data_IF_877706014634
#
_entry.id   IF_877706014634
#
_cell.length_a   1.000
_cell.length_b   1.000
_cell.length_c   1.000
_cell.angle_alpha   90.00
_cell.angle_beta   90.00
_cell.angle_gamma   90.00
#
_symmetry.space_group_name_H-M   'P 1'
#
loop_
_entity.id
_entity.type
_entity.pdbx_description
1 polymer ?
#
# COMPACT_ATOMS: atom_id res chain seq x y z
N UNK A 1 11.50 -4.28 35.51
CA UNK A 1 11.73 -4.55 34.14
C UNK A 1 12.45 -5.61 33.73
N UNK A 2 11.59 -6.45 32.56
CA UNK A 2 11.75 -7.58 32.10
C UNK A 2 13.23 -7.45 30.97
N UNK A 3 14.24 -8.38 31.45
CA UNK A 3 14.79 -7.97 30.29
C UNK A 3 14.83 -8.68 28.59
N UNK A 4 14.14 -7.77 28.39
CA UNK A 4 14.07 -8.42 26.95
C UNK A 4 15.63 -9.03 26.37
N UNK A 5 15.52 -10.01 26.06
CA UNK A 5 16.37 -11.00 25.80
C UNK A 5 16.40 -10.54 24.61
N UNK A 6 17.47 -10.10 23.96
CA UNK A 6 17.80 -9.73 22.38
C UNK A 6 17.36 -11.23 21.54
N UNK A 7 16.84 -10.87 20.22
CA UNK A 7 16.68 -12.10 19.68
C UNK A 7 17.62 -12.81 18.89
N UNK A 8 17.84 -14.08 19.22
CA UNK A 8 19.44 -14.49 18.40
C UNK A 8 19.46 -14.26 16.92
N UNK A 9 18.30 -13.68 16.52
CA UNK A 9 18.48 -13.03 14.70
C UNK A 9 18.88 -11.65 15.09
N UNK A 10 18.70 -11.20 16.12
CA UNK A 10 19.63 -9.93 15.79
C UNK A 10 21.09 -10.02 16.22
N UNK A 11 21.37 -10.67 16.60
CA UNK A 11 22.92 -10.83 17.56
C UNK A 11 23.95 -11.51 16.30
N UNK A 12 23.04 -12.11 15.30
CA UNK A 12 23.15 -12.93 14.62
C UNK A 12 24.46 -12.60 13.47
N UNK A 13 25.38 -12.78 13.16
CA UNK A 13 26.70 -12.66 12.12
C UNK A 13 26.41 -12.87 10.98
N UNK A 14 26.09 -13.59 10.88
CA UNK A 14 25.38 -14.09 9.13
C UNK A 14 24.11 -13.33 8.95
N UNK A 15 22.87 -12.71 9.94
CA UNK A 15 22.18 -11.67 9.36
C UNK A 15 22.64 -10.25 9.14
N UNK A 16 23.67 -9.93 10.14
CA UNK A 16 25.16 -8.91 9.90
C UNK A 16 25.27 -8.73 8.43
N UNK A 17 26.30 -9.97 8.17
CA UNK A 17 26.78 -9.77 6.83
C UNK A 17 25.57 -9.64 5.77
N UNK A 18 24.16 -10.73 5.86
CA UNK A 18 22.99 -10.16 4.78
C UNK A 18 22.56 -9.11 4.46
N UNK A 19 22.89 -8.62 5.67
CA UNK A 19 22.20 -6.87 5.54
C UNK A 19 22.68 -6.06 5.25
N UNK A 20 24.44 -6.05 5.03
CA UNK A 20 25.04 -5.14 5.06
C UNK A 20 24.90 -3.88 6.81
N UNK A 21 24.45 -4.49 7.65
CA UNK A 21 24.39 -3.78 9.11
C UNK A 21 25.18 -4.33 10.57
N UNK A 22 26.22 -3.61 10.60
CA UNK A 22 26.59 -4.52 11.90
C UNK A 22 25.98 -5.05 13.42
N UNK A 23 26.30 -5.90 13.53
CA UNK A 23 25.29 -6.50 14.73
C UNK A 23 25.38 -5.66 15.99
N UNK A 24 25.91 -4.65 15.94
CA UNK A 24 25.57 -3.70 17.18
C UNK A 24 24.76 -2.21 16.56
N UNK A 25 24.46 -1.94 15.47
CA UNK A 25 23.08 -1.36 15.18
C UNK A 25 22.30 -2.09 14.82
N UNK A 26 22.19 -3.45 14.79
CA UNK A 26 20.95 -4.05 14.76
C UNK A 26 20.04 -4.32 16.24
N UNK A 27 21.11 -4.12 16.75
CA UNK A 27 20.99 -4.35 18.62
C UNK A 27 20.05 -3.21 19.50
N UNK A 28 20.78 -1.97 19.02
CA UNK A 28 20.18 -0.77 19.03
C UNK A 28 19.02 -0.29 18.21
N UNK A 29 19.18 -1.00 16.77
CA UNK A 29 17.44 -0.90 16.46
C UNK A 29 16.47 -1.63 17.11
N UNK A 30 16.92 -2.62 17.66
CA UNK A 30 15.69 -3.55 18.46
C UNK A 30 15.40 -2.77 19.70
N UNK A 31 16.33 -2.06 20.32
CA UNK A 31 16.38 -1.56 22.00
C UNK A 31 14.85 0.05 21.66
N UNK A 32 15.54 0.63 20.19
CA UNK A 32 14.77 1.63 19.93
C UNK A 32 13.54 1.31 19.09
N UNK A 33 12.93 0.52 19.04
CA UNK A 33 11.87 -0.50 17.98
C UNK A 33 11.83 -0.64 17.54
N UNK A 34 12.72 -0.13 16.23
CA UNK A 34 12.90 0.21 14.76
C UNK A 34 13.13 -1.41 14.27
N UNK A 35 13.11 -2.74 15.22
CA UNK A 35 13.34 -3.44 14.75
C UNK A 35 12.56 -4.38 15.55
N UNK A 36 11.63 -5.62 15.56
CA UNK A 36 10.63 -6.32 16.67
C UNK A 36 10.96 -7.85 16.43
N UNK A 37 11.02 -8.69 17.96
CA UNK A 37 10.67 -10.03 17.02
C UNK A 37 9.54 -10.19 16.65
N UNK A 38 9.52 -10.96 15.47
CA UNK A 38 8.22 -11.89 14.99
C UNK A 38 7.97 -13.49 15.22
N UNK A 39 6.88 -13.95 15.72
CA UNK A 39 6.47 -15.19 15.66
C UNK A 39 4.88 -15.51 15.93
N UNK A 40 5.03 -16.03 14.48
CA UNK A 40 2.94 -16.04 13.84
C UNK A 40 3.33 -17.28 13.11
N UNK A 41 2.36 -17.71 12.65
CA UNK A 41 2.14 -18.47 11.55
C UNK A 41 3.30 -19.87 11.44
N UNK A 42 4.02 -20.03 12.40
CA UNK A 42 4.91 -21.12 12.63
C UNK A 42 6.87 -20.89 12.03
N UNK A 43 6.50 -19.01 11.68
CA UNK A 43 7.62 -18.38 11.16
C UNK A 43 8.33 -17.86 13.05
N UNK A 44 9.87 -17.96 12.93
CA UNK A 44 10.48 -17.35 13.71
C UNK A 44 10.98 -15.61 12.84
N UNK A 45 11.29 -14.81 13.53
CA UNK A 45 11.50 -13.54 12.10
C UNK A 45 11.96 -12.51 13.23
N UNK A 46 12.74 -11.56 12.78
CA UNK A 46 12.69 -10.29 12.95
C UNK A 46 12.19 -9.29 11.75
N UNK A 47 11.39 -8.21 12.28
CA UNK A 47 11.06 -7.41 11.25
C UNK A 47 11.30 -5.97 11.30
N UNK A 48 11.46 -4.95 10.46
CA UNK A 48 12.09 -3.75 10.17
C UNK A 48 10.52 -3.28 10.19
N UNK A 49 10.45 -2.19 11.45
CA UNK A 49 9.12 -1.35 11.29
C UNK A 49 9.48 0.28 10.91
N UNK A 50 11.20 0.27 10.65
CA UNK A 50 11.89 1.52 9.97
C UNK A 50 13.03 1.24 9.39
N UNK A 51 13.03 2.06 8.36
CA UNK A 51 14.23 1.30 7.24
C UNK A 51 15.46 1.68 8.65
N UNK A 52 16.92 0.94 8.04
CA UNK A 52 17.79 0.85 8.91
C UNK A 52 18.89 0.83 7.87
N UNK A 53 19.93 2.08 7.34
CA UNK A 53 20.71 1.83 6.25
C UNK A 53 20.69 1.47 5.45
N UNK A 54 20.90 0.54 4.23
CA UNK A 54 19.92 0.35 3.07
C UNK A 54 19.21 -0.73 3.26
N UNK A 55 18.62 -1.18 4.72
CA UNK A 55 16.96 -1.94 4.55
C UNK A 55 15.92 -1.17 4.78
N UNK A 56 15.73 -1.48 3.86
CA UNK A 56 13.84 -0.46 4.13
C UNK A 56 12.77 -0.95 4.79
N UNK A 57 12.21 -0.59 5.64
CA UNK A 57 10.90 -0.38 6.04
C UNK A 57 10.07 -1.50 5.67
N UNK A 58 9.34 -2.44 6.71
CA UNK A 58 8.92 -3.61 5.85
C UNK A 58 9.24 -4.97 5.60
N UNK A 59 11.14 -4.84 5.62
CA UNK A 59 11.81 -5.88 5.67
C UNK A 59 11.56 -7.15 7.03
N UNK A 60 11.62 -8.04 6.36
CA UNK A 60 11.57 -9.42 7.36
C UNK A 60 12.47 -10.13 7.01
N UNK A 61 13.39 -10.98 8.33
CA UNK A 61 14.43 -11.87 8.41
C UNK A 61 13.85 -12.78 8.70
N UNK A 62 14.04 -14.03 8.24
CA UNK A 62 13.31 -15.08 8.28
C UNK A 62 14.07 -16.00 9.11
N UNK A 63 14.23 -17.01 10.41
CA UNK A 63 14.95 -18.08 10.24
C UNK A 63 13.97 -19.23 10.12
N UNK A 64 14.31 -20.46 8.50
CA UNK A 64 14.59 -21.26 8.61
C UNK A 64 15.79 -22.17 8.58
N UNK A 65 15.45 -23.16 7.67
CA UNK A 65 16.33 -23.71 7.22
C UNK A 65 18.30 -22.91 6.62
N UNK A 66 17.49 -22.02 5.70
CA UNK A 66 18.42 -21.12 5.95
C UNK A 66 18.19 -19.72 6.42
N UNK A 67 18.94 -18.31 6.40
CA UNK A 67 18.54 -17.31 6.48
C UNK A 67 17.47 -16.64 5.28
N UNK A 68 16.20 -16.17 5.72
CA UNK A 68 15.91 -15.69 4.06
C UNK A 68 15.48 -14.16 4.83
N UNK A 69 15.77 -13.28 3.71
CA UNK A 69 15.57 -11.81 3.80
C UNK A 69 14.73 -11.42 3.09
N UNK A 70 13.61 -11.09 3.51
CA UNK A 70 11.91 -10.97 2.30
C UNK A 70 12.06 -9.01 2.81
N UNK A 71 12.79 -8.68 1.54
CA UNK A 71 13.37 -7.07 1.87
C UNK A 71 11.70 -6.22 1.56
N UNK A 72 11.89 -4.88 2.60
CA UNK A 72 10.87 -4.12 2.14
C UNK A 72 10.30 -3.21 0.88
N UNK A 73 9.68 -3.61 0.12
CA UNK A 73 9.01 -2.68 -0.37
C UNK A 73 9.46 -1.13 -0.81
N UNK A 74 9.95 -0.74 -1.64
CA UNK A 74 10.88 0.93 -1.65
C UNK A 74 10.22 2.04 -1.35
N UNK A 75 10.10 3.07 -1.07
CA UNK A 75 8.82 4.10 -1.06
C UNK A 75 9.08 4.86 -2.62
N UNK A 76 8.23 4.79 -3.31
CA UNK A 76 7.98 5.27 -4.64
C UNK A 76 8.08 6.79 -4.37
N UNK A 77 8.75 7.71 -5.19
CA UNK A 77 8.88 8.96 -4.60
C UNK A 77 7.68 9.47 -5.15
N UNK A 78 7.24 10.95 -4.92
CA UNK A 78 5.92 11.86 -5.65
C UNK A 78 6.95 12.84 -6.71
N UNK A 79 6.22 12.94 -7.65
CA UNK A 79 6.24 14.27 -8.49
C UNK A 79 5.27 15.25 -8.12
N UNK A 80 5.43 16.51 -8.26
CA UNK A 80 3.98 17.09 -8.10
C UNK A 80 3.61 17.58 -9.77
N UNK A 81 4.86 17.36 -10.03
CA UNK A 81 4.35 18.21 -11.76
C UNK A 81 5.61 17.21 -12.70
N UNK A 82 5.22 16.94 -13.83
CA UNK A 82 5.74 15.61 -14.78
C UNK A 82 6.59 16.83 -15.73
N UNK A 83 6.86 18.35 -16.07
CA UNK A 83 7.91 18.78 -16.55
C UNK A 83 8.45 19.74 -15.51
N UNK A 84 9.27 20.28 -15.78
CA UNK A 84 10.51 19.54 -15.96
C UNK A 84 11.09 18.06 -15.17
N UNK A 85 10.35 17.38 -14.04
CA UNK A 85 10.93 16.14 -13.34
C UNK A 85 11.43 15.29 -13.91
N UNK A 86 10.29 14.94 -15.29
CA UNK A 86 10.83 13.91 -15.87
C UNK A 86 11.83 13.57 -16.44
N UNK A 87 12.43 15.22 -17.53
CA UNK A 87 13.31 14.91 -18.20
C UNK A 87 14.85 15.71 -16.87
N UNK A 88 14.57 15.63 -15.84
CA UNK A 88 15.49 15.70 -15.10
C UNK A 88 16.47 14.56 -14.44
N UNK A 89 15.09 13.71 -13.97
CA UNK A 89 15.29 12.13 -13.37
C UNK A 89 15.09 10.57 -14.50
N UNK A 90 14.64 11.07 -15.70
CA UNK A 90 14.25 10.15 -16.63
C UNK A 90 15.49 10.07 -17.94
N UNK A 91 16.75 9.29 -18.45
CA UNK A 91 17.80 10.32 -19.45
C UNK A 91 16.67 9.63 -20.74
N UNK A 92 15.79 9.40 -21.17
CA UNK A 92 15.55 8.88 -22.34
C UNK A 92 14.02 8.52 -22.95
N UNK A 93 13.58 7.52 -22.00
CA UNK A 93 12.55 6.74 -21.94
C UNK A 93 12.09 6.46 -20.52
N UNK A 94 10.28 6.62 -20.36
CA UNK A 94 9.58 6.52 -19.71
C UNK A 94 8.53 5.66 -19.70
N UNK A 95 8.64 4.03 -19.13
CA UNK A 95 7.58 3.22 -19.09
C UNK A 95 6.41 3.72 -18.13
N UNK A 96 5.05 3.85 -17.93
CA UNK A 96 4.38 4.20 -17.33
C UNK A 96 3.16 3.11 -17.66
N UNK A 97 2.88 2.84 -16.02
CA UNK A 97 1.79 1.67 -15.53
C UNK A 97 0.76 2.60 -14.96
N UNK A 98 -0.40 1.82 -15.04
CA UNK A 98 -1.31 2.20 -14.12
C UNK A 98 -1.11 2.13 -12.31
N UNK A 99 -1.33 3.05 -11.78
CA UNK A 99 -1.42 3.47 -10.05
C UNK A 99 -2.94 2.35 -9.99
N UNK A 100 -2.55 1.44 -9.30
CA UNK A 100 -4.29 0.78 -8.60
C UNK A 100 -4.02 1.34 -7.26
N UNK A 101 -5.09 1.79 -6.90
CA UNK A 101 -5.60 2.03 -5.44
C UNK A 101 -6.55 0.43 -4.77
N UNK A 102 -5.51 -0.29 -4.01
CA UNK A 102 -5.50 -1.09 -3.12
C UNK A 102 -4.45 -0.98 -1.95
N UNK A 103 -4.31 -2.11 -1.76
CA UNK A 103 -2.97 -2.17 -0.76
C UNK A 103 -2.01 -3.17 -1.39
N UNK A 104 -0.75 -2.73 -1.15
CA UNK A 104 1.01 -3.74 -1.26
C UNK A 104 0.96 -4.68 -0.88
N UNK A 105 1.10 -5.73 -1.34
CA UNK A 105 1.48 -7.01 -1.03
C UNK A 105 2.84 -7.46 -2.07
N UNK A 106 3.58 -8.50 -0.25
CA UNK A 106 4.65 -9.36 -1.58
C UNK A 106 4.43 -10.50 -1.25
N UNK A 107 4.19 -11.30 -1.93
CA UNK A 107 4.64 -13.33 -2.16
C UNK A 107 5.87 -13.57 -2.45
N UNK A 108 6.34 -14.71 -1.49
CA UNK A 108 7.15 -15.00 -1.02
C UNK A 108 7.12 -16.24 -1.14
N UNK A 109 7.85 -17.42 -1.78
CA UNK A 109 8.01 -19.06 -1.10
C UNK A 109 8.90 -18.73 0.00
N UNK A 110 8.81 -19.25 1.11
CA UNK A 110 9.57 -19.08 3.12
C UNK A 110 9.14 -20.12 3.55
N UNK A 111 10.15 -21.38 3.63
CA UNK A 111 9.68 -22.79 4.15
C UNK A 111 9.02 -23.79 3.88
N UNK A 112 8.59 -23.85 2.54
CA UNK A 112 8.17 -24.70 1.27
C UNK A 112 6.70 -24.22 1.65
N UNK A 113 6.39 -22.99 1.70
CA UNK A 113 4.83 -22.38 1.61
C UNK A 113 4.90 -20.68 0.97
N UNK A 114 3.92 -20.60 0.06
CA UNK A 114 3.58 -19.45 -0.32
C UNK A 114 2.85 -18.28 1.08
N UNK A 115 4.25 -17.14 1.33
CA UNK A 115 3.20 -16.34 2.34
C UNK A 115 3.00 -14.93 1.68
N UNK A 116 2.22 -14.34 1.82
CA UNK A 116 1.92 -13.17 1.68
C UNK A 116 1.95 -11.95 2.71
N UNK A 117 2.41 -10.56 2.47
CA UNK A 117 3.59 -9.19 3.56
C UNK A 117 2.71 -8.21 3.23
N UNK A 118 1.78 -8.38 4.33
CA UNK A 118 1.45 -6.49 3.84
C UNK A 118 3.05 -5.48 3.74
N UNK A 119 2.67 -4.04 3.30
CA UNK A 119 3.59 -2.78 3.16
C UNK A 119 4.36 -3.17 4.62
N UNK A 120 3.74 -3.14 5.81
CA UNK A 120 4.66 -3.17 7.09
C UNK A 120 5.65 -4.35 7.18
N UNK A 121 5.48 -5.27 6.71
CA UNK A 121 6.39 -6.97 6.84
C UNK A 121 5.61 -7.73 7.15
N UNK A 122 4.45 -7.54 8.17
CA UNK A 122 3.33 -8.39 8.65
C UNK A 122 2.55 -9.63 7.62
N UNK A 123 3.16 -10.53 7.90
CA UNK A 123 1.91 -11.78 7.39
C UNK A 123 0.70 -11.68 7.19
N UNK A 124 -0.18 -11.37 6.03
CA UNK A 124 -1.56 -11.00 6.63
C UNK A 124 -1.87 -12.93 6.14
N UNK A 125 -2.84 -13.12 7.39
CA UNK A 125 -3.35 -14.50 6.97
C UNK A 125 -4.66 -14.43 6.05
N UNK A 126 -5.40 -13.52 6.03
CA UNK A 126 -6.36 -13.39 4.74
C UNK A 126 -5.42 -13.17 3.43
N UNK A 127 -4.72 -12.19 3.37
CA UNK A 127 -3.60 -12.30 1.79
C UNK A 127 -3.06 -13.27 1.27
N UNK A 128 -2.83 -14.10 2.18
CA UNK A 128 -1.82 -15.25 1.76
C UNK A 128 -2.88 -16.17 1.22
N UNK A 129 -4.02 -16.29 2.24
CA UNK A 129 -5.20 -17.39 1.72
C UNK A 129 -5.54 -17.09 -0.01
N UNK A 130 -5.72 -15.78 0.07
CA UNK A 130 -6.20 -15.33 -1.28
C UNK A 130 -5.30 -14.98 -1.89
N UNK A 131 -4.35 -14.79 -2.22
CA UNK A 131 -2.85 -14.79 -2.70
C UNK A 131 -3.07 -16.21 -3.88
N UNK A 132 -3.12 -17.33 -2.92
CA UNK A 132 -2.83 -18.93 -3.21
C UNK A 132 -4.80 -19.12 -4.16
N UNK A 133 -5.50 -18.46 -3.83
CA UNK A 133 -6.86 -18.77 -4.59
C UNK A 133 -6.84 -17.83 -5.77
N UNK A 134 -6.38 -16.85 -5.87
CA UNK A 134 -6.53 -15.97 -6.90
C UNK A 134 -5.41 -16.09 -7.80
N UNK A 135 -4.59 -16.70 -7.40
CA UNK A 135 -2.78 -16.98 -8.65
C UNK A 135 -2.48 -17.85 -8.54
N UNK A 136 -2.40 -18.97 -9.52
CA UNK A 136 -1.58 -20.22 -9.74
C UNK A 136 -0.40 -19.90 -9.64
N UNK A 137 0.47 -20.13 -8.48
CA UNK A 137 2.02 -20.00 -7.90
C UNK A 137 3.04 -21.04 -7.52
N UNK A 138 2.49 -21.87 -7.83
CA UNK A 138 3.43 -23.05 -7.40
C UNK A 138 4.37 -23.18 -8.73
N UNK A 139 4.01 -23.42 -9.91
CA UNK A 139 5.18 -23.47 -11.03
C UNK A 139 5.84 -22.58 -10.80
N UNK A 140 5.92 -21.20 -11.11
CA UNK A 140 6.45 -19.99 -10.29
C UNK A 140 7.43 -19.98 -9.49
N UNK A 141 7.43 -20.18 -8.39
CA UNK A 141 8.08 -20.25 -7.48
C UNK A 141 8.84 -21.75 -7.33
N UNK A 142 8.31 -23.06 -8.23
CA UNK A 142 9.12 -24.35 -8.27
C UNK A 142 10.47 -23.55 -9.30
N UNK A 143 10.68 -22.75 -9.99
CA UNK A 143 11.79 -22.23 -10.97
C UNK A 143 12.05 -20.94 -10.63
N UNK A 144 11.56 -20.10 -9.66
CA UNK A 144 12.06 -18.82 -9.40
C UNK A 144 11.56 -18.83 -7.95
N UNK A 145 12.51 -19.75 -6.87
CA UNK A 145 12.14 -19.34 -5.51
C UNK A 145 12.57 -18.36 -4.40
N UNK A 146 13.91 -17.71 -5.19
CA UNK A 146 14.53 -16.51 -4.70
C UNK A 146 13.41 -15.24 -5.42
N UNK A 147 12.63 -15.22 -6.05
CA UNK A 147 11.69 -14.03 -6.55
C UNK A 147 11.21 -13.60 -5.40
N UNK A 148 10.11 -12.38 -5.49
CA UNK A 148 9.29 -11.96 -4.42
C UNK A 148 8.04 -11.21 -5.43
N UNK A 149 7.26 -11.41 -5.86
CA UNK A 149 6.30 -11.00 -6.29
C UNK A 149 5.96 -9.57 -5.64
N UNK A 150 5.48 -8.50 -6.31
CA UNK A 150 5.48 -7.62 -5.65
C UNK A 150 4.26 -7.13 -6.36
N UNK A 151 2.82 -6.83 -5.55
CA UNK A 151 1.66 -6.53 -6.62
C UNK A 151 0.67 -5.83 -5.68
N UNK A 152 -0.50 -4.95 -6.33
CA UNK A 152 -1.60 -4.42 -5.51
C UNK A 152 -2.85 -5.91 -5.48
N UNK A 153 -3.00 -5.55 -3.77
CA UNK A 153 -4.84 -6.39 -4.02
C UNK A 153 -5.44 -5.34 -3.95
N UNK A 154 -6.69 -5.57 -4.79
CA UNK A 154 -7.32 -4.56 -4.93
C UNK A 154 -8.95 -5.42 -5.65
N UNK A 155 -10.12 -4.73 -5.15
CA UNK A 155 -11.60 -4.54 -5.45
C UNK A 155 -12.19 -4.47 -4.67
N UNK A 156 -13.81 -4.84 -4.75
CA UNK A 156 -15.33 -4.32 -3.80
C UNK A 156 -14.65 -4.88 -2.73
N UNK A 157 -14.21 -6.43 -2.04
CA UNK A 157 -14.39 -6.93 -1.03
C UNK A 157 -12.81 -7.60 -0.57
N UNK A 158 -12.53 -6.01 -0.71
CA UNK A 158 -10.98 -5.53 -0.07
C UNK A 158 -11.01 -5.44 1.38
N UNK A 159 -10.50 -5.93 2.44
CA UNK A 159 -10.23 -5.51 3.96
C UNK A 159 -9.41 -3.94 4.43
N UNK A 160 -8.81 -3.13 3.43
CA UNK A 160 -8.22 -2.42 3.70
C UNK A 160 -8.24 -0.92 2.55
N UNK A 161 -8.72 -1.14 1.68
CA UNK A 161 -8.42 -0.59 0.74
C UNK A 161 -9.94 -0.88 -0.62
N UNK A 162 -11.01 -0.76 -0.16
CA UNK A 162 -12.20 -1.26 -1.22
C UNK A 162 -12.26 0.40 -2.02
N UNK A 163 -11.93 -0.60 -3.41
CA UNK A 163 -12.22 0.30 -4.80
C UNK A 163 -12.33 -0.51 -6.03
N UNK A 164 -13.41 -0.40 -6.99
CA UNK A 164 -14.24 -0.86 -8.25
C UNK A 164 -12.95 -1.25 -9.06
N UNK A 165 -12.83 -1.85 -9.66
CA UNK A 165 -12.38 -2.27 -10.32
C UNK A 165 -12.86 -3.38 -11.68
N UNK A 166 -13.46 -2.89 -12.90
CA UNK A 166 -14.20 -3.58 -13.64
C UNK A 166 -14.09 -5.02 -13.98
N UNK A 167 -12.24 -5.22 -14.66
CA UNK A 167 -11.74 -6.02 -15.06
C UNK A 167 -11.12 -6.51 -14.07
N UNK A 168 -11.78 -6.39 -12.61
CA UNK A 168 -11.63 -7.33 -11.70
C UNK A 168 -12.27 -7.97 -10.66
N UNK A 169 -13.54 -7.03 -10.62
CA UNK A 169 -14.40 -7.79 -10.24
C UNK A 169 -14.66 -7.28 -8.17
N UNK A 170 -14.63 -8.20 -7.42
CA UNK A 170 -14.48 -8.65 -6.18
C UNK A 170 -13.47 -8.48 -5.46
N UNK A 171 -12.31 -9.26 -6.13
CA UNK A 171 -11.25 -9.00 -4.87
C UNK A 171 -10.37 -9.54 -6.34
N UNK A 172 -8.79 -9.16 -6.51
CA UNK A 172 -7.87 -9.82 -7.54
C UNK A 172 -6.81 -8.85 -6.65
N UNK A 173 -5.49 -9.47 -8.23
CA UNK A 173 -4.42 -9.16 -7.86
C UNK A 173 -3.74 -8.69 -8.94
N UNK A 174 -2.67 -7.26 -8.96
CA UNK A 174 -2.30 -6.77 -10.19
C UNK A 174 -0.37 -7.13 -9.64
N UNK A 175 -0.06 -7.63 -10.82
CA UNK A 175 1.88 -7.58 -10.48
C UNK A 175 2.01 -6.03 -10.82
N UNK A 176 2.81 -5.32 -10.17
CA UNK A 176 3.65 -4.12 -10.60
C UNK A 176 5.58 -4.25 -10.63
N UNK A 177 5.61 -5.31 -9.74
CA UNK A 177 6.91 -5.61 -9.79
C UNK A 177 7.37 -6.79 -9.63
N UNK A 178 8.64 -7.59 -9.79
CA UNK A 178 9.41 -8.44 -9.36
C UNK A 178 10.91 -8.41 -8.66
N UNK A 179 11.27 -8.80 -7.47
CA UNK A 179 12.13 -8.32 -6.52
C UNK A 179 13.21 -9.62 -6.16
N UNK A 180 14.64 -9.94 -6.81
CA UNK A 180 15.57 -10.82 -5.73
C UNK A 180 14.96 -10.34 -4.02
N UNK A 181 14.76 -11.81 -3.16
CA UNK A 181 14.45 -11.87 -2.19
C UNK A 181 15.65 -10.44 -0.91
N UNK A 182 16.89 -11.15 -1.37
CA UNK A 182 17.84 -10.19 -0.22
C UNK A 182 18.31 -9.23 -1.46
N UNK A 183 18.42 -9.01 -2.29
CA UNK A 183 18.84 -7.99 -2.97
C UNK A 183 17.63 -6.71 -3.12
N UNK A 184 17.03 -7.04 -3.31
CA UNK A 184 15.96 -6.34 -3.37
C UNK A 184 15.89 -5.54 -5.10
N UNK A 185 16.66 -6.13 -5.67
CA UNK A 185 17.06 -5.87 -7.30
C UNK A 185 15.52 -6.09 -8.06
N UNK A 186 14.97 -5.44 -8.60
CA UNK A 186 13.91 -5.64 -9.49
C UNK A 186 14.00 -5.89 -11.29
N UNK A 187 13.71 -6.77 -11.77
CA UNK A 187 13.67 -7.13 -13.23
C UNK A 187 13.68 -6.16 -13.95
N UNK A 188 14.27 -5.90 -14.97
CA UNK A 188 13.66 -4.87 -16.42
C UNK A 188 12.13 -4.90 -16.44
N UNK A 189 11.66 -3.96 -16.83
CA UNK A 189 10.22 -3.63 -17.22
C UNK A 189 9.90 -5.06 -17.73
N UNK A 190 10.49 -4.96 -19.42
CA UNK A 190 9.86 -6.11 -20.25
C UNK A 190 9.93 -7.90 -20.17
N UNK A 191 11.38 -7.71 -19.30
CA UNK A 191 11.56 -9.08 -18.81
C UNK A 191 10.74 -9.34 -17.89
N UNK A 192 10.43 -8.60 -17.23
CA UNK A 192 9.24 -9.19 -15.73
C UNK A 192 8.11 -9.37 -16.49
N UNK A 193 7.55 -8.94 -17.37
CA UNK A 193 6.42 -8.78 -18.57
C UNK A 193 5.94 -10.38 -19.18
N UNK A 194 7.73 -10.64 -19.44
CA UNK A 194 7.63 -11.70 -20.49
C UNK A 194 7.85 -12.78 -19.59
N UNK A 195 7.90 -12.97 -18.13
CA UNK A 195 8.43 -14.04 -17.19
C UNK A 195 6.70 -14.16 -16.92
N UNK A 196 5.96 -12.88 -16.38
CA UNK A 196 4.89 -13.30 -15.29
C UNK A 196 3.84 -13.87 -16.94
N UNK A 197 4.08 -13.51 -18.03
CA UNK A 197 2.94 -13.84 -19.39
C UNK A 197 3.20 -15.69 -19.47
N UNK A 198 4.39 -15.98 -19.29
CA UNK A 198 5.24 -17.70 -19.39
C UNK A 198 4.05 -18.35 -18.18
N UNK A 199 4.02 -17.65 -17.23
CA UNK A 199 3.20 -18.34 -16.08
C UNK A 199 1.92 -17.58 -15.58
N UNK A 200 1.13 -17.36 -16.85
CA UNK A 200 -0.15 -16.19 -17.13
C UNK A 200 -0.76 -15.89 -15.76
N UNK A 201 0.40 -14.98 -15.41
CA UNK A 201 0.19 -14.24 -13.90
C UNK A 201 0.12 -12.60 -14.38
N UNK A 202 -0.81 -12.17 -14.15
CA UNK A 202 -1.72 -10.42 -14.30
C UNK A 202 -0.25 -9.73 -14.01
N UNK A 203 0.25 -8.55 -14.83
CA UNK A 203 0.84 -7.45 -14.74
C UNK A 203 -0.08 -6.73 -14.30
N UNK A 204 0.20 -5.56 -13.59
CA UNK A 204 -0.67 -3.86 -13.90
C UNK A 204 -0.69 -3.55 -15.08
N UNK A 205 -1.36 -2.95 -16.16
CA UNK A 205 -1.85 -2.14 -17.14
C UNK A 205 -0.40 -1.28 -17.63
N UNK A 206 0.49 -1.25 -18.41
CA UNK A 206 1.16 -0.86 -19.53
C UNK A 206 0.41 -0.21 -19.99
N UNK A 207 0.65 1.31 -19.97
CA UNK A 207 -0.09 2.72 -20.20
C UNK A 207 0.70 3.16 -21.64
N UNK A 208 1.71 2.85 -22.00
CA UNK A 208 3.15 3.50 -22.64
C UNK A 208 4.06 3.41 -22.00
N UNK A 209 5.49 3.32 -23.20
CA UNK A 209 6.88 3.60 -23.07
C UNK A 209 6.71 4.68 -24.65
N UNK A 210 7.21 5.66 -23.28
CA UNK A 210 7.45 7.22 -24.29
C UNK A 210 8.54 7.72 -24.14
N UNK A 211 9.30 8.57 -25.41
CA UNK A 211 10.55 9.49 -25.05
C UNK A 211 10.27 10.38 -23.90
N UNK A 212 10.86 11.06 -23.16
CA UNK A 212 11.49 11.52 -21.96
C UNK A 212 10.52 13.28 -22.40
N UNK A 213 11.05 13.94 -23.94
CA UNK A 213 10.76 14.56 -24.14
C UNK A 213 9.04 14.98 -24.55
N UNK A 214 8.49 13.73 -24.69
CA UNK A 214 6.84 13.70 -25.16
C UNK A 214 5.91 13.31 -23.52
N UNK A 215 6.76 12.78 -22.50
CA UNK A 215 6.71 11.90 -21.36
C UNK A 215 5.42 13.01 -21.09
N UNK A 216 5.59 13.95 -20.52
CA UNK A 216 4.98 14.81 -19.99
C UNK A 216 3.39 15.22 -20.56
N UNK A 217 3.30 15.31 -21.80
CA UNK A 217 2.58 15.72 -22.19
C UNK A 217 1.43 14.36 -22.54
N UNK A 218 2.38 13.64 -22.67
CA UNK A 218 1.32 11.89 -23.12
C UNK A 218 0.94 11.94 -21.52
N UNK A 219 1.47 11.25 -20.52
CA UNK A 219 0.76 11.19 -18.81
C UNK A 219 -0.07 12.61 -18.57
N UNK A 220 -0.25 13.22 -19.07
CA UNK A 220 -1.22 14.56 -18.43
C UNK A 220 -2.30 14.33 -19.42
N UNK A 221 -2.78 13.69 -20.45
CA UNK A 221 -3.79 13.22 -20.97
C UNK A 221 -4.01 11.65 -20.32
N UNK A 222 -3.20 10.80 -20.35
CA UNK A 222 -3.52 9.59 -19.76
C UNK A 222 -4.21 9.59 -18.51
N UNK A 223 -3.47 10.66 -17.38
CA UNK A 223 -4.14 10.72 -16.57
C UNK A 223 -5.04 11.65 -15.66
N UNK A 224 -5.83 12.56 -16.88
CA UNK A 224 -7.00 13.31 -16.87
C UNK A 224 -8.21 12.07 -17.42
N UNK A 225 -7.80 11.17 -18.32
CA UNK A 225 -8.77 10.29 -18.50
C UNK A 225 -8.70 8.69 -17.45
N UNK A 226 -8.02 8.55 -16.95
CA UNK A 226 -7.95 8.04 -15.25
C UNK A 226 -9.01 8.05 -14.22
N UNK A 227 -8.35 10.30 -14.07
CA UNK A 227 -9.21 10.66 -13.50
C UNK A 227 -10.60 10.41 -13.43
N UNK A 228 -10.95 10.65 -14.91
CA UNK A 228 -12.38 10.58 -15.68
C UNK A 228 -12.87 9.32 -15.34
N UNK A 229 -12.14 8.05 -15.26
CA UNK A 229 -12.72 6.78 -15.24
C UNK A 229 -13.00 6.38 -13.71
N UNK A 230 -12.34 7.30 -12.81
CA UNK A 230 -11.95 7.04 -11.06
C UNK A 230 -10.92 6.15 -11.04
N UNK A 231 -10.29 6.46 -11.59
CA UNK A 231 -8.35 5.94 -11.56
C UNK A 231 -7.77 7.15 -10.64
N UNK A 232 -6.35 5.88 -10.01
CA UNK A 232 -6.09 6.85 -9.29
C UNK A 232 -4.84 7.51 -9.74
N UNK A 233 -3.90 6.91 -10.53
CA UNK A 233 -3.38 7.42 -11.75
C UNK A 233 -1.92 6.66 -12.53
N UNK A 234 -0.94 6.80 -12.02
CA UNK A 234 0.23 6.35 -12.70
C UNK A 234 1.62 6.02 -11.85
N UNK A 235 2.36 5.28 -12.32
CA UNK A 235 3.85 4.86 -11.97
C UNK A 235 4.86 4.97 -12.91
N UNK A 236 5.48 6.02 -12.92
CA UNK A 236 6.40 5.64 -14.13
C UNK A 236 7.76 5.50 -13.74
N UNK A 237 8.17 4.59 -14.74
CA UNK A 237 9.80 4.30 -14.40
C UNK A 237 10.53 3.93 -15.78
N UNK A 238 11.92 3.74 -15.13
CA UNK A 238 12.68 3.60 -15.85
C UNK A 238 12.78 2.31 -16.49
N UNK A 239 12.35 1.61 -17.80
CA UNK A 239 12.33 0.64 -18.41
C UNK A 239 13.62 -0.19 -18.25
N UNK A 240 14.59 -0.37 -17.86
CA UNK A 240 15.48 -0.51 -17.07
C UNK A 240 15.59 -0.85 -15.82
N UNK A 241 14.74 -0.60 -14.89
CA UNK A 241 14.45 -0.41 -13.76
C UNK A 241 16.00 -0.05 -12.80
N UNK A 242 17.18 0.94 -13.39
CA UNK A 242 18.25 1.26 -12.74
C UNK A 242 18.07 2.50 -11.79
N UNK A 243 17.01 3.18 -12.44
CA UNK A 243 15.98 4.33 -11.18
C UNK A 243 15.19 4.73 -10.52
N UNK A 244 14.79 5.10 -9.28
CA UNK A 244 13.49 5.03 -8.98
C UNK A 244 12.55 5.65 -9.69
N UNK A 245 11.48 4.57 -9.28
CA UNK A 245 10.40 4.75 -10.12
C UNK A 245 9.78 6.66 -9.48
N UNK A 246 8.76 7.55 -10.51
CA UNK A 246 8.01 8.33 -9.80
C UNK A 246 6.47 7.91 -9.78
N UNK A 247 5.88 8.87 -8.65
CA UNK A 247 3.99 8.30 -8.83
C UNK A 247 3.52 9.81 -9.08
N UNK A 248 2.73 9.59 -9.80
CA UNK A 248 2.04 10.81 -10.03
C UNK A 248 0.39 10.42 -10.23
N UNK A 249 -0.69 11.33 -9.79
CA UNK A 249 -2.00 11.11 -9.48
C UNK A 249 -3.02 11.88 -9.93
N UNK A 250 -4.53 11.70 -10.20
CA UNK A 250 -5.23 12.23 -10.56
C UNK A 250 -5.89 13.37 -9.85
N UNK A 251 -6.64 14.30 -10.22
CA UNK A 251 -7.93 15.52 -9.15
C UNK A 251 -8.51 14.74 -8.42
N UNK A 252 -9.31 13.85 -8.97
CA UNK A 252 -10.15 12.69 -8.58
C UNK A 252 -9.94 11.79 -7.18
N UNK A 253 -8.76 11.37 -7.65
CA UNK A 253 -8.49 10.62 -6.97
C UNK A 253 -7.71 11.42 -5.66
N UNK A 254 -7.24 12.94 -5.28
CA UNK A 254 -6.81 13.23 -4.59
C UNK A 254 -8.09 13.62 -3.48
N UNK A 255 -9.31 14.19 -4.59
CA UNK A 255 -10.59 14.32 -4.13
C UNK A 255 -10.82 13.35 -3.02
N UNK A 256 -11.02 11.86 -3.70
CA UNK A 256 -11.27 10.71 -2.95
C UNK A 256 -10.31 10.26 -1.78
N UNK A 257 -9.16 10.61 -1.67
CA UNK A 257 -8.45 10.47 -0.70
C UNK A 257 -8.69 11.97 0.99
N UNK A 258 -8.85 12.89 -0.17
CA UNK A 258 -9.39 13.67 0.56
C UNK A 258 -11.01 13.49 1.86
N UNK A 259 -11.94 13.07 0.97
CA UNK A 259 -13.36 12.42 1.50
C UNK A 259 -13.04 11.64 2.53
N UNK A 260 -12.24 10.43 2.10
CA UNK A 260 -12.06 9.83 3.40
C UNK A 260 -11.61 9.68 3.85
N UNK A 261 -10.72 10.74 4.25
CA UNK A 261 -9.89 11.54 5.23
C UNK A 261 -10.93 12.05 5.94
N UNK A 262 -11.77 12.99 5.19
CA UNK A 262 -11.94 13.57 6.37
C UNK A 262 -13.68 13.26 6.98
N UNK A 263 -13.76 12.22 6.14
CA UNK A 263 -15.03 11.33 7.03
C UNK A 263 -15.13 11.18 8.80
N UNK A 264 -13.25 10.71 8.54
CA UNK A 264 -12.66 10.58 9.96
C UNK A 264 -11.63 11.37 10.23
N UNK A 265 -12.31 12.48 10.77
CA UNK A 265 -10.88 14.15 10.75
C UNK A 265 -9.70 13.78 11.90
N UNK A 266 -10.77 13.28 13.15
CA UNK A 266 -9.54 13.51 13.94
C UNK A 266 -8.74 12.00 14.67
N UNK A 267 -8.99 11.01 13.35
CA UNK A 267 -7.94 9.65 13.20
C UNK A 267 -6.94 10.42 11.80
N UNK A 268 -7.39 10.46 10.93
CA UNK A 268 -7.07 10.53 9.45
C UNK A 268 -6.36 12.17 8.95
N UNK A 269 -7.23 12.91 9.44
CA UNK A 269 -7.03 14.54 8.23
C UNK A 269 -5.44 14.96 8.53
N UNK A 270 -5.26 14.88 9.74
CA UNK A 270 -3.81 15.76 9.90
C UNK A 270 -2.81 15.07 9.03
N UNK A 271 -3.31 13.85 8.44
CA UNK A 271 -1.82 13.40 7.76
C UNK A 271 -2.27 13.67 6.39
N UNK A 272 -3.04 13.68 6.08
CA UNK A 272 -3.42 14.06 4.62
C UNK A 272 -3.43 15.34 4.25
N UNK A 273 -4.44 16.06 4.72
CA UNK A 273 -4.86 17.30 4.14
C UNK A 273 -3.87 17.89 3.62
N UNK A 274 -2.75 18.34 3.94
CA UNK A 274 -1.53 19.88 3.53
C UNK A 274 -1.32 18.90 2.28
N UNK A 275 -1.04 18.07 2.58
CA UNK A 275 0.00 17.45 1.20
C UNK A 275 -1.20 16.78 -0.34
N UNK A 276 -2.17 16.86 0.08
CA UNK A 276 -3.53 16.65 -0.84
C UNK A 276 -3.93 17.87 -1.90
N UNK A 277 -4.12 19.23 -1.10
CA UNK A 277 -4.10 20.08 -1.26
C UNK A 277 -2.97 20.60 -2.12
N UNK A 278 -1.70 20.25 -1.72
CA UNK A 278 -0.35 21.02 -2.54
C UNK A 278 -0.16 21.10 -3.96
N UNK A 279 -0.58 19.16 -4.11
CA UNK A 279 -0.66 18.82 -5.30
C UNK A 279 -1.46 19.34 -6.24
N UNK A 280 -2.77 19.88 -5.67
CA UNK A 280 -3.88 20.05 -6.80
C UNK A 280 -3.32 21.42 -7.08
N UNK A 281 -2.35 22.42 -6.28
CA UNK A 281 -2.10 23.84 -6.87
C UNK A 281 -0.81 23.68 -7.38
N UNK A 282 0.16 22.40 -7.11
CA UNK A 282 1.07 22.26 -8.73
C UNK A 282 0.27 21.71 -9.74
N UNK A 283 -0.26 20.95 -9.57
CA UNK A 283 -1.55 19.97 -10.98
C UNK A 283 -2.34 21.58 -11.58
N UNK A 284 -3.03 22.04 -11.15
CA UNK A 284 -3.57 23.29 -11.59
C UNK A 284 -2.80 24.09 -12.61
N UNK A 285 -1.74 24.24 -11.45
CA UNK A 285 -0.51 25.61 -12.41
C UNK A 285 -0.31 24.67 -13.80
N UNK A 286 0.46 23.65 -13.52
CA UNK A 286 0.92 22.36 -14.63
C UNK A 286 0.20 22.89 -15.86
N UNK A 287 -1.42 22.44 -15.94
CA UNK A 287 -2.22 22.18 -16.63
C UNK A 287 -2.68 23.78 -17.40
N UNK A 288 -2.00 24.64 -16.83
CA UNK A 288 -2.72 25.90 -17.43
C UNK A 288 -4.54 26.03 -17.42
N UNK A 289 -5.47 26.01 -16.57
CA UNK A 289 -6.37 25.76 -16.47
C UNK A 289 -7.19 26.94 -16.93
N UNK A 290 -8.45 27.34 -17.41
CA UNK A 290 -8.93 27.93 -17.88
C UNK A 290 -9.88 28.36 -16.32
N UNK A 291 -10.47 29.84 -16.36
CA UNK A 291 -11.27 30.15 -14.83
C UNK A 291 -12.56 29.35 -14.66
N UNK A 292 -12.83 28.47 -15.56
CA UNK A 292 -14.11 27.82 -15.15
C UNK A 292 -13.16 25.81 -14.92
N UNK A 293 -12.44 25.65 -15.31
CA UNK A 293 -11.75 24.26 -15.08
C UNK A 293 -11.66 24.20 -13.76
N UNK A 294 -10.60 25.96 -13.04
CA UNK A 294 -10.22 26.20 -11.63
C UNK A 294 -11.67 26.30 -10.78
N UNK A 295 -12.67 26.41 -10.88
CA UNK A 295 -13.85 26.65 -10.26
C UNK A 295 -14.33 25.14 -10.00
N UNK A 296 -14.29 24.22 -11.17
CA UNK A 296 -15.22 22.92 -10.89
C UNK A 296 -13.67 22.05 -9.87
N UNK A 297 -12.43 22.44 -10.13
CA UNK A 297 -11.40 21.95 -9.14
C UNK A 297 -11.68 22.35 -8.41
N UNK A 298 -11.40 23.89 -7.50
CA UNK A 298 -11.89 24.40 -6.53
C UNK A 298 -13.38 23.68 -5.54
N UNK A 299 -14.14 24.17 -6.61
CA UNK A 299 -15.46 23.66 -6.08
C UNK A 299 -15.61 21.66 -4.97
N UNK A 300 -15.13 20.61 -6.16
CA UNK A 300 -14.95 19.41 -6.01
C UNK A 300 -13.66 19.11 -4.79
N UNK A 301 -12.76 20.23 -4.23
CA UNK A 301 -12.07 20.26 -3.23
C UNK A 301 -12.88 20.75 -2.14
N UNK A 302 -13.32 21.62 -2.38
CA UNK A 302 -14.38 22.40 -1.08
C UNK A 302 -15.17 21.36 -0.62
N UNK A 303 -16.60 20.11 -1.53
CA UNK A 303 -16.92 19.32 -1.57
C UNK A 303 -16.57 18.28 -0.74
N UNK A 304 -15.35 17.40 -0.90
CA UNK A 304 -14.79 16.69 -0.78
C UNK A 304 -14.25 16.91 0.45
N UNK A 305 -13.74 17.72 1.39
CA UNK A 305 -13.79 17.87 2.82
C UNK A 305 -14.41 18.43 3.53
N UNK A 306 -15.71 19.11 2.92
CA UNK A 306 -16.88 19.67 4.01
C UNK A 306 -17.96 18.65 4.30
N UNK A 307 -18.38 18.02 3.21
CA UNK A 307 -19.66 17.20 2.98
C UNK A 307 -19.38 15.96 3.96
N UNK A 308 -18.35 15.39 3.73
CA UNK A 308 -17.71 14.12 4.68
C UNK A 308 -17.70 14.33 6.22
N UNK A 309 -17.14 15.43 6.60
CA UNK A 309 -17.37 15.87 7.69
C UNK A 309 -18.93 16.12 8.27
N UNK A 310 -19.59 17.02 7.52
CA UNK A 310 -20.67 16.70 7.76
C UNK A 310 -21.51 15.71 7.88
N UNK A 311 -21.53 15.03 7.27
CA UNK A 311 -22.27 13.41 7.64
C UNK A 311 -21.42 12.78 8.53
N UNK A 312 -20.18 12.85 8.91
CA UNK A 312 -19.55 12.20 10.61
C UNK A 312 -20.46 12.98 11.47
N UNK A 313 -20.66 14.33 11.51
CA UNK A 313 -21.01 15.23 12.19
C UNK A 313 -22.79 14.68 13.20
N UNK A 314 -23.07 14.80 11.67
CA UNK A 314 -24.85 14.47 11.55
C UNK A 314 -24.81 12.79 12.37
N UNK A 315 -23.53 12.14 11.60
CA UNK A 315 -24.26 10.68 12.03
C UNK A 315 -24.06 10.44 13.82
N UNK A 316 -22.87 11.05 14.13
CA UNK A 316 -22.27 11.14 15.77
C UNK A 316 -23.47 12.20 16.46
N UNK A 317 -23.79 12.79 15.92
CA UNK A 317 -25.22 13.68 16.78
C UNK A 317 -26.52 12.40 17.07
N UNK A 318 -26.35 11.63 16.30
CA UNK A 318 -27.69 10.62 16.33
C UNK A 318 -27.53 9.69 16.84
N UNK A 319 -26.13 9.54 17.48
CA UNK A 319 -26.03 8.37 18.39
C UNK A 319 -25.33 7.31 17.73
N UNK A 320 -24.90 7.09 16.52
CA UNK A 320 -23.84 5.93 15.23
C UNK A 320 -22.59 6.60 15.71
N UNK A 321 -21.87 5.61 15.39
CA UNK A 321 -20.48 5.25 15.57
C UNK A 321 -19.44 5.78 14.12
N UNK A 322 -18.93 6.84 14.47
CA UNK A 322 -17.78 6.91 13.61
C UNK A 322 -17.12 5.38 13.54
N UNK A 323 -17.22 4.95 12.11
CA UNK A 323 -17.03 3.68 11.75
C UNK A 323 -17.17 3.75 10.20
N UNK A 324 -16.73 2.38 9.58
CA UNK A 324 -16.66 2.05 8.28
C UNK A 324 -16.46 0.78 8.55
N UNK A 325 -17.65 -0.21 7.50
CA UNK A 325 -17.29 -1.46 7.01
C UNK A 325 -16.94 -1.79 5.94
N UNK A 326 -16.41 -3.01 6.24
CA UNK A 326 -15.66 -3.33 5.28
C UNK A 326 -15.73 -4.90 4.91
N UNK A 327 -16.28 -5.50 3.46
CA UNK A 327 -16.77 -6.71 3.75
C UNK A 327 -15.43 -7.63 2.67
N UNK A 328 -15.64 -9.01 3.21
CA UNK A 328 -14.51 -10.08 2.78
C UNK A 328 -15.18 -11.31 2.97
N UNK A 329 -14.48 -11.79 2.07
CA UNK A 329 -14.81 -13.42 1.67
C UNK A 329 -14.23 -14.36 2.62
N UNK A 330 -14.97 -15.13 3.18
CA UNK A 330 -13.96 -16.22 4.25
C UNK A 330 -14.33 -17.31 4.32
N UNK A 331 -14.09 -17.93 4.24
CA UNK A 331 -14.73 -19.52 4.45
C UNK A 331 -15.14 -20.50 5.78
N UNK A 332 -14.64 -19.70 7.09
CA UNK A 332 -15.11 -19.58 7.84
C UNK A 332 -15.35 -18.94 9.14
N UNK A 333 -16.21 -18.63 10.09
CA UNK A 333 -15.62 -17.97 11.36
C UNK A 333 -14.26 -17.87 11.71
N UNK A 334 -13.47 -18.65 12.12
CA UNK A 334 -12.39 -18.94 12.74
C UNK A 334 -11.54 -18.04 11.48
N UNK A 335 -11.33 -18.07 10.07
CA UNK A 335 -11.20 -16.79 9.22
C UNK A 335 -10.59 -15.33 9.59
N UNK A 336 -12.09 -15.06 9.77
CA UNK A 336 -12.31 -14.15 10.05
C UNK A 336 -11.88 -13.63 11.82
N UNK A 337 -12.52 -14.66 12.67
CA UNK A 337 -11.70 -13.96 13.76
C UNK A 337 -10.09 -13.83 13.72
N UNK A 338 -9.29 -14.88 12.92
CA UNK A 338 -7.89 -14.61 12.74
C UNK A 338 -7.33 -13.38 12.11
N UNK A 339 -8.28 -12.56 10.91
CA UNK A 339 -8.33 -11.76 10.63
C UNK A 339 -7.94 -10.38 11.24
N UNK A 340 -9.40 -10.70 12.34
CA UNK A 340 -9.07 -9.54 13.62
C UNK A 340 -8.20 -9.60 14.24
N UNK A 341 -7.91 -10.59 14.48
CA UNK A 341 -6.57 -10.39 15.55
C UNK A 341 -5.53 -9.85 14.63
N UNK A 342 -5.33 -10.10 13.45
CA UNK A 342 -4.29 -9.28 12.66
C UNK A 342 -4.75 -8.12 12.50
N UNK A 343 -5.63 -7.60 12.14
CA UNK A 343 -6.37 -6.14 12.42
C UNK A 343 -5.47 -5.60 13.86
N UNK A 344 -5.76 -6.12 14.80
CA UNK A 344 -5.55 -5.58 16.29
C UNK A 344 -3.76 -5.64 16.12
N UNK A 345 -3.07 -6.43 15.94
CA UNK A 345 -1.65 -6.37 15.72
C UNK A 345 -1.17 -5.53 14.78
N UNK A 346 -1.65 -4.72 14.16
CA UNK A 346 -1.81 -3.44 13.59
C UNK A 346 -1.87 -2.43 14.20
N UNK A 347 -2.89 -2.08 15.46
CA UNK A 347 -3.72 -1.27 16.25
C UNK A 347 -4.67 -0.93 15.20
N UNK A 348 -5.14 -1.64 14.50
CA UNK A 348 -6.41 -1.05 13.82
C UNK A 348 -7.49 -1.52 14.94
N UNK A 349 -8.87 -0.87 15.66
CA UNK A 349 -9.61 -0.97 16.32
C UNK A 349 -10.92 -1.76 15.19
N UNK A 350 -10.83 -2.81 14.95
CA UNK A 350 -12.16 -3.44 14.56
C UNK A 350 -12.72 -4.57 15.39
N UNK A 351 -14.12 -5.03 14.58
CA UNK A 351 -15.24 -6.10 15.28
C UNK A 351 -15.44 -6.83 14.10
N UNK A 352 -15.92 -7.83 14.27
CA UNK A 352 -16.93 -8.52 13.29
C UNK A 352 -18.29 -8.25 13.63
N UNK A 353 -18.84 -7.48 12.74
CA UNK A 353 -20.31 -7.13 12.96
C UNK A 353 -20.99 -8.08 12.29
N UNK A 354 -20.81 -8.50 11.20
CA UNK A 354 -22.22 -9.44 10.71
C UNK A 354 -21.06 -10.93 10.07
N UNK A 355 -21.29 -12.25 10.27
CA UNK A 355 -20.83 -13.13 8.85
C UNK A 355 -22.29 -13.86 8.15
N UNK A 356 -22.50 -13.86 7.09
CA UNK A 356 -23.20 -14.33 6.63
C UNK A 356 -23.04 -14.87 4.63
N UNK A 357 -23.36 -15.89 4.59
CA UNK A 357 -23.28 -16.44 3.15
C UNK A 357 -21.52 -16.43 2.84
N UNK A 358 -20.56 -17.21 3.78
CA UNK A 358 -19.11 -17.20 3.56
C UNK A 358 -18.37 -15.51 2.75
N UNK A 359 -19.74 -14.42 3.53
CA UNK A 359 -18.84 -13.34 3.93
C UNK A 359 -19.00 -12.69 5.00
N UNK A 360 -17.80 -11.94 5.59
CA UNK A 360 -17.82 -11.63 6.95
C UNK A 360 -17.67 -9.84 6.46
N UNK A 361 -18.26 -8.90 7.46
CA UNK A 361 -18.38 -7.77 7.76
C UNK A 361 -17.36 -6.65 8.62
N UNK A 362 -16.80 -6.87 8.52
CA UNK A 362 -15.71 -6.05 9.37
C UNK A 362 -15.82 -4.57 9.62
N UNK A 363 -16.10 -4.69 10.79
CA UNK A 363 -16.36 -3.22 10.96
C UNK A 363 -14.91 -2.33 11.59
N UNK A 364 -14.50 -1.56 11.22
CA UNK A 364 -13.31 -0.76 11.76
C UNK A 364 -13.88 0.48 12.67
N UNK A 365 -13.34 0.89 13.43
CA UNK A 365 -13.95 2.56 14.38
C UNK A 365 -12.66 3.11 14.38
N UNK A 366 -13.15 4.44 14.35
CA UNK A 366 -12.21 6.19 14.83
C UNK A 366 -12.87 6.74 16.09
N UNK A 367 -12.09 6.24 16.99
CA UNK A 367 -12.24 6.11 18.09
C UNK A 367 -12.11 7.70 18.39
N UNK A 368 -11.11 8.77 17.90
CA UNK A 368 -10.48 9.67 18.28
C UNK A 368 -11.33 10.41 17.22
N UNK A 369 -12.20 10.45 16.25
CA UNK A 369 -13.19 10.86 15.30
C UNK A 369 -14.26 10.97 16.29
N UNK A 370 -14.89 9.81 17.16
CA UNK A 370 -16.06 9.74 17.88
C UNK A 370 -16.17 10.51 18.75
N UNK A 371 -15.13 10.37 19.79
CA UNK A 371 -15.28 11.02 21.41
C UNK A 371 -14.73 12.63 21.03
N UNK A 372 -13.97 12.97 19.98
CA UNK A 372 -14.07 14.64 20.00
C UNK A 372 -15.34 15.27 19.69
N UNK A 373 -15.85 14.80 18.41
CA UNK A 373 -17.17 14.92 17.89
C UNK A 373 -18.08 15.15 18.97
N UNK A 374 -18.19 14.14 19.66
CA UNK A 374 -19.29 13.82 20.76
C UNK A 374 -19.01 15.52 21.88
N UNK A 375 -17.61 15.61 22.35
CA UNK A 375 -17.14 16.48 23.31
C UNK A 375 -17.48 18.06 22.51
N UNK A 376 -17.38 17.72 21.00
CA UNK A 376 -17.43 19.56 20.44
C UNK A 376 -19.10 19.66 20.85
N UNK A 377 -19.84 18.78 20.06
CA UNK A 377 -21.42 18.76 20.25
C UNK A 377 -22.18 19.39 21.81
N UNK A 378 -20.80 18.38 22.84
CA UNK A 378 -21.29 18.46 24.10
C UNK A 378 -21.29 20.25 24.67
N UNK A 379 -20.39 20.90 24.21
CA UNK A 379 -19.79 22.30 23.87
C UNK A 379 -18.57 22.30 24.78
N UNK A 380 -17.93 21.25 24.21
CA UNK A 380 -15.89 21.38 25.06
C UNK A 380 -15.39 21.99 23.83
N UNK A 381 -14.63 22.50 24.28
CA UNK A 381 -13.73 23.89 23.86
C UNK A 381 -12.64 23.15 23.06
N UNK A 382 -12.46 23.86 21.71
CA UNK A 382 -11.04 23.48 20.83
C UNK A 382 -9.99 23.92 21.58
#
# INVERSE_FOLDING_TARGET
>A
MREKSTPPLVTDEEVSRLLDVPSTKLEEAYQKGMVKKYQKHGLVAIQFRKGLGPVEAGTMVIKGEEIEVIRGFPKIRRTLMLHPALEKHFPREVAVEEKMNGYNVRIAWVDGKVVAFTRGGYICPYTSRKASQILDLDEFFQDYPQMVICGEMVGTLNPYVSHYYPEVGKLGFRIFDLREKLTNTPLPLMVKRELLADYQLEPVRLLGVFPVEDAPQKILGIVRELGKNDREGVVMKDPQMQLEPLKYTSSQAQAAELEYALSFPFDLAQAFLFSRIIREGFQSHETGESTDQLRERALRMGESILYPMLETIAKVEQGELAAEDLMIEVDSQEEADEFIRHLRDLKVMATLAEIKNGKAVIRRIHQSTNDRINNYLDGGLY
#
